data_IF_282103463958
#
_entry.id   IF_282103463958
#
_cell.length_a   1.000
_cell.length_b   1.000
_cell.length_c   1.000
_cell.angle_alpha   90.00
_cell.angle_beta   90.00
_cell.angle_gamma   90.00
#
_symmetry.space_group_name_H-M   'P 1'
#
loop_
_entity.id
_entity.type
_entity.pdbx_description
1 polymer ?
#
# COMPACT_ATOMS: atom_id res chain seq x y z
N UNK A 1 -5.95 14.47 -1.81
CA UNK A 1 -6.63 13.42 -2.16
C UNK A 1 -7.77 13.11 -1.62
N UNK A 2 -8.89 11.78 -2.09
CA UNK A 2 -9.55 11.34 -1.24
C UNK A 2 -8.82 9.68 -0.88
N UNK A 3 -8.25 9.94 0.33
CA UNK A 3 -7.51 8.38 0.63
C UNK A 3 -8.86 7.78 0.84
N UNK A 4 -8.83 6.13 0.75
CA UNK A 4 -9.93 5.34 0.95
C UNK A 4 -9.84 4.78 2.37
N UNK A 5 -11.09 4.67 2.90
CA UNK A 5 -11.28 4.38 4.11
C UNK A 5 -10.65 3.37 4.69
N UNK A 6 -10.85 2.55 4.15
CA UNK A 6 -10.14 1.17 4.48
C UNK A 6 -8.55 1.21 4.50
N UNK A 7 -7.53 2.01 3.91
CA UNK A 7 -6.15 2.21 4.06
C UNK A 7 -6.03 2.81 5.03
N UNK A 8 -6.99 4.12 5.41
CA UNK A 8 -6.47 4.78 6.15
C UNK A 8 -6.56 3.80 7.88
N UNK A 9 -8.16 3.70 7.74
CA UNK A 9 -7.76 2.70 9.19
C UNK A 9 -6.93 1.80 9.46
N UNK A 10 -6.76 0.77 8.36
CA UNK A 10 -5.08 -0.11 8.55
C UNK A 10 -4.13 1.01 8.79
N UNK A 11 -3.48 2.24 8.20
CA UNK A 11 -2.45 2.81 8.81
C UNK A 11 -2.48 3.14 10.56
N UNK A 12 -3.85 3.74 11.00
CA UNK A 12 -4.12 4.27 11.58
C UNK A 12 -4.10 3.01 13.41
N UNK A 13 -4.40 1.70 12.74
CA UNK A 13 -4.21 0.69 13.77
C UNK A 13 -3.01 0.05 13.22
N UNK A 14 -2.10 0.85 12.95
CA UNK A 14 -0.63 0.09 12.53
C UNK A 14 -0.87 -1.86 12.06
N UNK A 15 -1.87 -1.99 11.17
CA UNK A 15 -2.13 -3.04 11.02
C UNK A 15 -0.82 -3.67 9.43
N UNK A 16 -0.30 -4.71 10.16
CA UNK A 16 0.70 -5.97 9.72
C UNK A 16 -0.06 -5.74 7.82
N UNK A 17 2.10 -5.87 7.35
CA UNK A 17 1.84 -6.01 5.41
C UNK A 17 0.73 -6.79 5.06
N UNK A 18 0.61 -8.25 5.12
CA UNK A 18 -0.50 -8.69 5.07
C UNK A 18 -2.24 -8.30 5.01
N UNK A 19 -2.27 -7.22 5.86
CA UNK A 19 -3.38 -6.56 5.77
C UNK A 19 -3.55 -5.50 4.98
N UNK A 20 -2.44 -5.05 4.61
CA UNK A 20 -2.28 -3.64 4.09
C UNK A 20 -2.52 -4.28 2.58
N UNK A 21 -1.42 -5.72 2.12
CA UNK A 21 -1.71 -5.93 0.55
C UNK A 21 -3.01 -6.35 0.43
N UNK A 22 -3.80 -7.26 1.14
CA UNK A 22 -5.15 -7.78 1.24
C UNK A 22 -6.13 -6.30 0.66
N UNK A 23 -6.07 -5.85 1.67
CA UNK A 23 -6.75 -3.97 0.73
C UNK A 23 -6.20 -3.52 -0.37
N UNK A 24 -5.22 -3.47 -0.74
CA UNK A 24 -4.62 -2.90 -2.08
C UNK A 24 -5.17 -3.91 -3.11
N UNK A 25 -5.15 -4.99 -3.08
CA UNK A 25 -5.47 -6.29 -3.83
C UNK A 25 -7.24 -5.92 -4.12
N UNK A 26 -7.73 -5.79 -2.59
CA UNK A 26 -9.61 -5.40 -2.92
C UNK A 26 -9.57 -4.33 -3.81
N UNK A 27 -8.74 -2.96 -3.80
CA UNK A 27 -8.59 -2.30 -4.32
C UNK A 27 -8.25 -1.92 -5.97
N UNK A 28 -7.08 -2.36 -5.81
CA UNK A 28 -6.89 -3.09 -7.23
C UNK A 28 -8.07 -3.68 -8.05
N UNK A 29 -8.62 -4.72 -7.46
CA UNK A 29 -9.79 -5.34 -7.55
C UNK A 29 -11.04 -4.57 -8.14
N UNK A 30 -11.66 -3.62 -7.76
CA UNK A 30 -12.37 -2.91 -7.96
C UNK A 30 -12.16 -2.11 -9.14
N UNK A 31 -11.18 -1.55 -9.53
CA UNK A 31 -10.25 -0.94 -10.89
C UNK A 31 -9.63 0.37 -10.24
N UNK A 32 -9.25 0.34 -8.69
CA UNK A 32 -8.90 1.38 -8.36
C UNK A 32 -6.97 1.46 -9.12
N UNK A 33 -6.24 2.79 -9.53
CA UNK A 33 -5.10 2.22 -10.61
C UNK A 33 -4.09 2.24 -9.22
N UNK A 34 -3.32 1.31 -9.16
CA UNK A 34 -1.92 1.50 -8.71
C UNK A 34 -1.50 2.76 -8.22
N UNK A 35 -0.76 3.77 -9.14
CA UNK A 35 -0.60 4.93 -8.77
C UNK A 35 -1.03 5.61 -7.98
N UNK A 36 -2.74 5.33 -8.17
CA UNK A 36 -3.32 5.73 -6.99
C UNK A 36 -3.41 5.44 -5.94
N UNK A 37 -3.05 4.31 -4.99
CA UNK A 37 -2.55 3.72 -4.12
C UNK A 37 -1.31 4.12 -3.48
N UNK A 38 -0.65 4.38 -4.29
CA UNK A 38 0.94 4.38 -4.02
C UNK A 38 0.86 5.75 -3.78
N UNK A 39 0.18 6.82 -4.60
CA UNK A 39 0.04 8.15 -3.95
C UNK A 39 -0.70 8.55 -2.72
N UNK A 40 -1.47 7.66 -2.19
CA UNK A 40 -2.49 7.55 -0.65
C UNK A 40 -1.66 6.79 -0.04
N UNK A 41 -0.53 5.85 -0.36
CA UNK A 41 0.50 5.38 0.64
C UNK A 41 1.63 6.74 1.02
N UNK A 42 1.44 7.49 -0.19
CA UNK A 42 2.42 8.65 0.35
C UNK A 42 1.96 9.75 1.21
N UNK A 43 0.73 10.05 1.08
CA UNK A 43 -0.33 11.52 1.34
C UNK A 43 -0.27 10.74 3.18
N UNK A 44 -0.20 9.22 3.75
CA UNK A 44 -0.44 8.74 4.47
C UNK A 44 0.70 8.49 5.85
N UNK A 45 1.86 8.19 4.87
CA UNK A 45 3.23 8.43 5.34
C UNK A 45 3.78 9.48 5.57
N UNK A 46 3.28 10.81 5.11
CA UNK A 46 3.74 12.22 5.30
C UNK A 46 2.69 12.99 6.12
N UNK A 47 1.71 12.26 6.67
CA UNK A 47 0.90 12.91 7.10
C UNK A 47 0.65 12.66 9.11
N UNK A 48 1.15 11.17 8.87
CA UNK A 48 1.19 9.93 10.33
C UNK A 48 2.02 10.23 10.91
N UNK A 49 2.26 9.92 12.20
CA UNK A 49 3.72 9.82 12.92
C UNK A 49 3.52 8.55 13.58
N UNK A 50 4.50 7.47 12.37
CA UNK A 50 4.94 6.21 12.29
C UNK A 50 5.94 6.06 12.43
N UNK A 51 6.15 4.63 13.45
CA UNK A 51 7.81 4.49 14.09
C UNK A 51 8.28 3.51 12.70
N UNK A 52 9.65 3.76 12.70
CA UNK A 52 10.57 3.33 11.53
C UNK A 52 10.51 1.44 11.09
N UNK A 53 9.79 0.76 12.02
CA UNK A 53 9.53 -0.47 11.77
C UNK A 53 8.11 -0.21 10.67
N UNK A 54 7.02 0.29 11.35
CA UNK A 54 5.92 0.45 10.40
C UNK A 54 6.16 1.09 9.26
N UNK A 55 6.74 2.12 9.22
CA UNK A 55 7.27 2.63 7.72
C UNK A 55 7.74 2.01 6.78
N UNK A 56 8.95 1.03 7.46
CA UNK A 56 9.20 0.22 6.58
C UNK A 56 8.69 -0.93 5.94
N UNK A 57 7.25 -1.13 6.60
CA UNK A 57 6.35 -2.27 6.50
C UNK A 57 5.35 -1.39 5.18
N UNK A 58 4.97 0.12 5.18
CA UNK A 58 3.94 0.53 4.25
C UNK A 58 5.14 0.62 2.98
N UNK A 59 6.62 0.31 3.53
CA UNK A 59 7.22 0.79 1.91
C UNK A 59 7.74 -0.52 1.07
N UNK A 60 7.46 -1.79 2.35
CA UNK A 60 7.57 -3.05 1.24
C UNK A 60 6.24 -3.31 0.43
N UNK A 61 5.04 -2.66 0.83
CA UNK A 61 4.24 -2.86 0.44
C UNK A 61 3.96 -2.09 -0.70
N UNK A 62 4.29 -0.84 -0.58
CA UNK A 62 4.62 -0.11 -1.82
C UNK A 62 5.31 -0.34 -3.16
N UNK A 63 6.48 -1.01 -2.37
CA UNK A 63 7.13 -1.80 -3.56
C UNK A 63 6.54 -2.77 -4.61
N UNK A 64 5.82 -3.64 -3.35
CA UNK A 64 4.99 -4.32 -3.99
C UNK A 64 3.63 -4.12 -5.51
N UNK A 65 3.36 -2.62 -5.25
CA UNK A 65 2.30 -1.86 -5.97
C UNK A 65 3.60 -1.64 -7.10
N UNK A 66 4.77 -0.86 -6.83
CA UNK A 66 5.29 -0.72 -7.61
C UNK A 66 5.91 -1.70 -8.86
N UNK A 67 5.63 -2.85 -8.26
CA UNK A 67 6.49 -4.20 -9.06
C UNK A 67 7.85 -4.18 -8.71
N UNK A 68 8.72 -3.42 -7.57
CA UNK A 68 10.16 -3.37 -7.50
C UNK A 68 10.64 -4.92 -6.91
N UNK A 69 9.36 -5.41 -6.08
CA UNK A 69 9.47 -6.44 -5.75
C UNK A 69 9.84 -8.16 -6.75
N UNK A 70 10.53 -8.78 -6.33
CA UNK A 70 10.16 -10.39 -7.02
C UNK A 70 8.85 -10.79 -7.80
N UNK A 71 8.57 -11.23 -8.80
CA UNK A 71 7.51 -11.36 -9.34
C UNK A 71 6.00 -12.06 -8.51
N UNK A 72 6.77 -13.01 -7.14
CA UNK A 72 6.45 -13.84 -6.56
C UNK A 72 5.81 -13.08 -5.06
N UNK A 73 6.28 -11.39 -5.01
CA UNK A 73 6.10 -10.65 -4.18
C UNK A 73 5.04 -9.46 -4.62
N UNK A 74 5.75 -9.24 -6.14
CA UNK A 74 4.41 -8.16 -6.77
C UNK A 74 2.92 -8.47 -6.50
N UNK A 75 2.13 -7.32 -6.37
CA UNK A 75 0.83 -7.24 -6.20
C UNK A 75 0.04 -7.13 -7.70
N UNK A 76 0.72 -6.37 -8.95
CA UNK A 76 0.52 -6.46 -10.09
C UNK A 76 1.35 -6.77 -11.09
N UNK A 77 0.61 -7.46 -11.73
CA UNK A 77 1.94 -8.49 -13.12
C UNK A 77 2.82 -7.45 -13.36
N UNK A 78 4.07 -7.76 -13.50
CA UNK A 78 5.60 -7.06 -13.79
C UNK A 78 5.34 -7.11 -15.16
N UNK A 79 4.85 -6.21 -16.02
CA UNK A 79 5.09 -5.68 -17.60
C UNK A 79 6.53 -6.50 -17.95
N UNK A 80 5.83 -7.75 -18.45
CA UNK A 80 7.71 -7.96 -19.28
C UNK A 80 7.95 -7.35 -20.55
#
# INVERSE_FOLDING_TARGET
MKIHRSLLVAVEQSAGENVLRDICLSLLNTGVPADSILDEFEELRATHTLDGEYEDTLLDVMDALCGWCSPNHALVPTVA
#
